data_IF_075487166339
#
_entry.id   IF_075487166339
#
_cell.length_a   1.000
_cell.length_b   1.000
_cell.length_c   1.000
_cell.angle_alpha   90.00
_cell.angle_beta   90.00
_cell.angle_gamma   90.00
#
_symmetry.space_group_name_H-M   'P 1'
#
loop_
_entity.id
_entity.type
_entity.pdbx_description
1 polymer ?
#
# COMPACT_ATOMS: atom_id res chain seq x y z
N UNK A 1 -44.21 14.26 -31.79
CA UNK A 1 -43.24 13.15 -32.05
C UNK A 1 -42.26 13.68 -31.65
N UNK A 2 -41.54 13.32 -30.48
CA UNK A 2 -39.74 13.68 -30.21
C UNK A 2 -39.08 12.61 -30.65
N UNK A 3 -38.56 13.44 -32.07
CA UNK A 3 -37.18 12.73 -32.79
C UNK A 3 -36.00 12.55 -32.00
N UNK A 4 -35.96 11.78 -31.26
CA UNK A 4 -35.03 11.31 -30.10
C UNK A 4 -33.84 11.20 -31.60
N UNK A 5 -32.73 11.74 -31.80
CA UNK A 5 -31.85 10.99 -32.81
C UNK A 5 -31.23 10.13 -32.45
N UNK A 6 -31.59 9.09 -32.74
CA UNK A 6 -31.03 7.38 -32.01
C UNK A 6 -29.66 7.36 -32.40
N UNK A 7 -28.85 8.15 -33.34
CA UNK A 7 -27.58 8.15 -33.91
C UNK A 7 -26.46 8.70 -32.66
N UNK A 8 -27.02 9.88 -31.97
CA UNK A 8 -26.23 10.59 -31.41
C UNK A 8 -26.16 10.30 -29.67
N UNK A 9 -27.05 8.93 -29.59
CA UNK A 9 -27.25 8.07 -28.59
C UNK A 9 -25.86 7.06 -28.39
N UNK A 10 -26.00 6.43 -29.79
CA UNK A 10 -25.05 5.36 -30.05
C UNK A 10 -23.51 5.66 -29.88
N UNK A 11 -23.30 6.51 -30.11
CA UNK A 11 -22.31 7.22 -30.79
C UNK A 11 -21.69 8.04 -28.96
N UNK A 12 -22.58 8.44 -27.87
CA UNK A 12 -21.68 8.97 -26.50
C UNK A 12 -21.98 7.66 -26.16
N UNK A 13 -22.43 6.29 -26.24
CA UNK A 13 -22.33 5.11 -25.60
C UNK A 13 -21.13 4.21 -25.81
N UNK A 14 -20.52 4.97 -26.96
CA UNK A 14 -19.38 4.60 -27.40
C UNK A 14 -18.46 5.02 -26.50
N UNK A 15 -18.26 6.72 -26.41
CA UNK A 15 -17.33 7.31 -25.99
C UNK A 15 -17.33 7.21 -24.06
N UNK A 16 -16.92 5.57 -23.69
CA UNK A 16 -16.72 5.68 -22.60
C UNK A 16 -15.64 5.53 -22.69
N UNK A 17 -15.12 6.01 -20.90
CA UNK A 17 -13.42 6.44 -20.33
C UNK A 17 -12.87 5.09 -20.08
N UNK A 18 -11.64 4.34 -20.93
CA UNK A 18 -11.34 3.40 -20.59
C UNK A 18 -10.48 3.43 -19.37
N UNK A 19 -11.06 2.56 -18.41
CA UNK A 19 -10.32 2.48 -17.20
C UNK A 19 -9.15 1.62 -17.63
N UNK A 20 -7.53 2.83 -17.48
CA UNK A 20 -6.29 1.37 -17.62
C UNK A 20 -6.20 1.08 -16.22
N UNK A 21 -5.71 -0.03 -15.72
CA UNK A 21 -5.25 -0.56 -14.93
C UNK A 21 -3.68 0.35 -14.21
N UNK A 22 -3.66 0.76 -12.91
CA UNK A 22 -2.83 1.89 -12.56
C UNK A 22 -2.17 0.75 -11.68
N UNK A 23 -1.04 0.00 -11.70
CA UNK A 23 -0.72 -0.43 -10.38
C UNK A 23 -0.16 0.60 -9.00
N UNK A 24 -0.67 0.26 -8.10
CA UNK A 24 -0.50 0.99 -6.85
C UNK A 24 1.41 0.49 -6.63
N UNK A 25 2.33 1.60 -6.20
CA UNK A 25 3.90 1.52 -5.98
C UNK A 25 3.69 1.14 -4.42
N UNK A 26 4.34 0.50 -3.94
CA UNK A 26 4.64 0.80 -2.33
C UNK A 26 6.14 1.01 -1.98
N UNK A 27 6.59 2.12 -1.65
CA UNK A 27 7.89 2.41 -1.64
C UNK A 27 8.23 2.24 -0.43
N UNK A 28 7.50 2.68 1.16
CA UNK A 28 7.97 2.79 1.89
C UNK A 28 6.85 1.72 3.03
N UNK A 29 7.15 0.73 3.94
CA UNK A 29 6.04 -0.15 4.67
C UNK A 29 6.58 0.45 6.53
N UNK A 30 5.76 0.01 7.25
CA UNK A 30 6.02 0.15 8.90
C UNK A 30 5.59 -1.38 9.66
N UNK A 31 6.29 -2.28 9.92
CA UNK A 31 5.59 -3.65 10.32
C UNK A 31 5.97 -3.01 11.75
N UNK A 32 4.59 -3.39 12.24
CA UNK A 32 4.57 -3.15 14.11
C UNK A 32 4.44 -4.82 14.41
N UNK A 33 4.79 -4.92 15.49
CA UNK A 33 4.47 -6.31 15.98
C UNK A 33 4.86 -6.63 17.60
N UNK A 34 4.37 -7.42 18.31
CA UNK A 34 4.70 -7.89 19.88
C UNK A 34 5.59 -8.83 20.03
N UNK A 35 6.37 -9.05 19.04
CA UNK A 35 7.78 -9.93 19.04
C UNK A 35 8.78 -9.21 18.96
N UNK A 36 9.54 -9.73 19.77
CA UNK A 36 11.05 -9.20 20.01
C UNK A 36 12.21 -9.66 19.72
N UNK A 37 13.33 -9.02 19.53
CA UNK A 37 14.59 -9.62 18.79
C UNK A 37 14.16 -10.35 17.50
N UNK A 38 14.81 -11.32 17.38
CA UNK A 38 15.02 -12.31 16.07
C UNK A 38 14.00 -12.83 15.51
N UNK A 39 12.80 -12.88 16.37
CA UNK A 39 11.22 -13.36 16.33
C UNK A 39 10.86 -11.99 15.03
N UNK A 40 10.96 -10.91 15.64
CA UNK A 40 10.74 -9.63 14.77
C UNK A 40 11.09 -9.26 13.39
N UNK A 41 12.66 -9.75 13.57
CA UNK A 41 12.77 -9.61 12.09
C UNK A 41 12.95 -10.91 11.71
N UNK A 42 12.43 -11.71 11.82
CA UNK A 42 11.90 -12.93 11.05
C UNK A 42 10.65 -12.56 10.16
N UNK A 43 9.87 -12.14 11.57
CA UNK A 43 8.49 -11.47 10.92
C UNK A 43 8.53 -10.41 9.88
N UNK A 44 9.56 -9.66 10.38
CA UNK A 44 9.72 -7.97 9.28
C UNK A 44 10.15 -9.13 8.05
N UNK A 45 11.48 -9.67 7.74
CA UNK A 45 11.61 -10.33 6.62
C UNK A 45 10.28 -11.36 5.93
N UNK A 46 9.83 -11.57 6.39
CA UNK A 46 8.79 -12.60 5.85
C UNK A 46 7.62 -11.54 5.03
N UNK A 47 7.55 -10.36 5.95
CA UNK A 47 6.25 -9.67 5.57
C UNK A 47 6.60 -8.56 4.17
N UNK A 48 8.22 -8.16 4.23
CA UNK A 48 9.10 -7.92 3.20
C UNK A 48 8.70 -9.13 1.52
N UNK A 49 9.03 -10.50 1.99
CA UNK A 49 8.68 -11.39 1.13
C UNK A 49 7.55 -11.07 0.50
N UNK A 50 5.72 -11.05 1.16
CA UNK A 50 4.59 -11.21 0.78
C UNK A 50 4.34 -9.78 0.02
N UNK A 51 5.12 -8.61 0.31
CA UNK A 51 5.37 -6.64 -0.21
C UNK A 51 6.21 -7.10 -1.35
N UNK A 52 6.64 -7.82 -2.03
CA UNK A 52 7.79 -8.20 -3.20
C UNK A 52 9.38 -7.26 -2.80
N UNK A 53 9.51 -7.51 -1.86
CA UNK A 53 10.77 -7.32 -1.46
C UNK A 53 11.58 -8.32 -1.69
N UNK A 54 11.77 -8.37 -3.64
CA UNK A 54 12.53 -9.81 -4.03
C UNK A 54 13.50 -8.86 -4.68
N UNK A 55 15.11 -8.54 -3.71
CA UNK A 55 16.25 -8.11 -4.47
C UNK A 55 16.71 -7.47 -5.85
N UNK A 56 15.77 -7.13 -6.47
CA UNK A 56 15.96 -6.22 -7.86
C UNK A 56 15.84 -4.44 -7.28
N UNK A 57 16.70 -4.10 -8.10
CA UNK A 57 16.22 -2.03 -8.03
C UNK A 57 14.90 -2.24 -7.75
N UNK A 58 14.44 -1.13 -6.73
CA UNK A 58 12.91 -0.68 -6.61
C UNK A 58 12.88 -1.77 -4.88
N UNK A 59 13.67 -1.61 -3.88
CA UNK A 59 13.68 -2.63 -2.71
C UNK A 59 12.61 -1.66 -1.70
N UNK A 60 11.51 -2.15 -1.54
CA UNK A 60 10.40 -1.34 -0.36
C UNK A 60 11.45 -1.38 0.64
N UNK A 61 11.09 0.26 1.42
CA UNK A 61 12.20 0.69 2.85
C UNK A 61 11.30 0.04 3.64
N UNK A 62 11.67 -1.11 4.62
CA UNK A 62 11.03 -1.81 5.69
C UNK A 62 11.69 -1.40 7.11
N UNK A 63 10.83 -0.61 7.97
CA UNK A 63 10.85 -0.22 9.47
C UNK A 63 10.18 -1.29 10.38
N UNK A 64 10.53 -1.89 11.21
CA UNK A 64 10.37 -2.60 12.26
C UNK A 64 9.91 -1.73 13.65
N UNK A 65 9.09 -1.90 14.41
CA UNK A 65 8.99 -1.47 15.39
C UNK A 65 8.34 -3.06 16.21
N UNK A 66 8.79 -2.83 17.45
CA UNK A 66 8.56 -4.28 18.13
C UNK A 66 8.13 -4.02 19.27
N UNK A 67 8.04 -4.92 19.67
CA UNK A 67 6.97 -4.64 21.58
C UNK A 67 7.93 -3.35 22.65
N UNK A 68 9.15 -3.42 22.25
CA UNK A 68 9.79 -2.63 23.11
C UNK A 68 9.58 -1.36 22.32
N UNK A 69 9.39 -1.25 21.42
CA UNK A 69 9.54 0.30 21.06
C UNK A 69 8.52 0.97 21.28
N UNK A 70 7.08 0.32 21.71
CA UNK A 70 5.98 1.14 21.88
C UNK A 70 5.01 0.57 23.49
N UNK A 71 4.87 1.33 24.25
CA UNK A 71 4.13 0.70 25.37
C UNK A 71 2.97 1.12 25.23
N UNK A 72 2.12 2.31 24.37
CA UNK A 72 0.75 2.85 24.48
C UNK A 72 0.39 2.68 22.85
N UNK A 73 -0.75 3.24 22.37
CA UNK A 73 -1.59 3.50 20.96
C UNK A 73 -0.77 4.71 20.33
N UNK A 74 -0.45 5.78 22.19
CA UNK A 74 -0.52 7.06 21.14
C UNK A 74 1.21 7.30 21.00
N UNK A 75 1.81 6.37 21.84
CA UNK A 75 3.54 6.10 21.19
C UNK A 75 3.57 5.17 19.42
N UNK A 76 2.91 4.31 19.60
CA UNK A 76 2.71 3.61 18.32
C UNK A 76 2.41 4.74 17.30
N UNK A 77 1.39 5.47 17.37
CA UNK A 77 1.14 6.51 16.58
C UNK A 77 2.06 7.85 16.60
N UNK A 78 2.61 7.78 17.31
CA UNK A 78 4.32 8.54 16.94
C UNK A 78 5.31 8.25 16.13
N UNK A 79 5.37 6.67 16.23
CA UNK A 79 6.48 6.47 15.17
C UNK A 79 5.89 6.12 13.71
N UNK A 80 4.60 6.20 13.43
CA UNK A 80 3.84 5.89 12.31
C UNK A 80 3.96 7.87 11.89
N UNK A 81 3.96 8.56 12.06
CA UNK A 81 3.93 10.38 11.99
C UNK A 81 5.37 10.37 11.72
N UNK A 82 6.49 9.79 12.52
CA UNK A 82 7.64 9.79 12.36
C UNK A 82 8.35 9.15 11.24
N UNK A 83 7.57 7.93 10.90
CA UNK A 83 8.39 6.84 9.74
C UNK A 83 7.26 7.60 8.53
N UNK A 84 6.37 7.96 8.40
CA UNK A 84 5.60 8.21 7.47
C UNK A 84 5.48 6.98 5.93
N UNK A 85 4.92 5.48 6.58
CA UNK A 85 4.72 4.53 5.40
C UNK A 85 3.85 4.86 4.50
N UNK A 86 3.91 4.60 3.29
CA UNK A 86 2.95 4.39 2.16
C UNK A 86 1.64 4.57 2.39
#
# INVERSE_FOLDING_TARGET
MTKIDQFESVFRSADKPLFRYDPFVVNSALVLTDLEGEKAEAFSALAGKYLGVSGEEGAISIQLASAGDFSSIEQCLGLFEETKPD
#
